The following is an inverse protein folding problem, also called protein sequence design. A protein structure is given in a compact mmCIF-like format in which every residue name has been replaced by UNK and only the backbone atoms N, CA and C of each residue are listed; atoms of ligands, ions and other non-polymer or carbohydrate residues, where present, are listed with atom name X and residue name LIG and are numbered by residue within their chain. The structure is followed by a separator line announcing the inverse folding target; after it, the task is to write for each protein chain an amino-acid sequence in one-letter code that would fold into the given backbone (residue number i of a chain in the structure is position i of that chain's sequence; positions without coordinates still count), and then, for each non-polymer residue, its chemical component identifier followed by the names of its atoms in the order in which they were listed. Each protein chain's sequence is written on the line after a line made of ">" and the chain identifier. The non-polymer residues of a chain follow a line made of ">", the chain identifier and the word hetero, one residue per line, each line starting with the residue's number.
data_IF_074064666171
#
_entry.id   IF_074064666171
#
_cell.length_a   1.000
_cell.length_b   1.000
_cell.length_c   1.000
_cell.angle_alpha   90.00
_cell.angle_beta   90.00
_cell.angle_gamma   90.00
#
_symmetry.space_group_name_H-M   'P 1'
#
loop_
_entity.id
_entity.type
_entity.pdbx_description
1 polymer ?
#
# COMPACT_ATOMS: atom_id res chain seq x y z
N UNK A 1 -11.48 -12.16 -2.62
CA UNK A 1 -12.42 -10.88 -2.01
C UNK A 1 -13.48 -10.39 -3.83
N UNK A 2 -15.00 -10.63 -3.71
CA UNK A 2 -15.68 -9.81 -4.64
C UNK A 2 -16.48 -8.61 -3.68
N UNK A 3 -17.20 -7.73 -4.72
CA UNK A 3 -17.36 -6.43 -3.97
C UNK A 3 -18.23 -6.62 -3.15
N UNK A 4 -19.64 -8.61 -3.23
CA UNK A 4 -20.28 -8.14 -2.41
C UNK A 4 -20.04 -8.99 -1.24
N UNK A 5 -19.18 -9.50 -1.19
CA UNK A 5 -18.98 -10.97 0.12
C UNK A 5 -18.23 -9.20 1.27
N UNK A 6 -17.23 -7.99 0.42
CA UNK A 6 -17.06 -6.96 1.06
C UNK A 6 -17.87 -5.98 1.66
N UNK A 7 -18.85 -6.03 1.20
CA UNK A 7 -20.27 -5.50 1.50
C UNK A 7 -20.88 -6.19 2.51
N UNK A 8 -21.02 -7.28 2.42
CA UNK A 8 -21.77 -8.19 3.84
C UNK A 8 -21.13 -7.87 4.88
N UNK A 9 -19.86 -8.15 4.67
CA UNK A 9 -18.78 -7.83 5.67
C UNK A 9 -18.81 -6.89 6.61
N UNK A 10 -18.86 -5.98 5.95
CA UNK A 10 -18.70 -4.26 6.43
C UNK A 10 -19.63 -3.99 7.01
N UNK A 11 -20.99 -4.70 6.57
CA UNK A 11 -22.25 -4.20 6.90
C UNK A 11 -22.98 -4.94 8.50
N UNK A 12 -21.83 -6.30 8.14
CA UNK A 12 -22.06 -7.22 9.44
C UNK A 12 -20.72 -6.50 11.23
N UNK A 13 -19.63 -6.14 10.14
CA UNK A 13 -18.91 -5.51 10.94
C UNK A 13 -19.74 -4.07 11.60
N UNK A 14 -20.28 -3.03 10.88
CA UNK A 14 -21.09 -2.11 11.64
C UNK A 14 -22.32 -2.30 12.04
N UNK A 15 -23.53 -3.62 12.28
CA UNK A 15 -24.17 -3.92 12.88
C UNK A 15 -23.68 -4.64 14.28
N UNK A 16 -22.36 -5.16 14.17
CA UNK A 16 -21.79 -5.70 15.42
C UNK A 16 -21.43 -4.35 16.61
N UNK A 17 -21.35 -2.89 15.74
CA UNK A 17 -21.39 -2.01 16.68
C UNK A 17 -22.66 -1.43 17.34
N UNK A 18 -23.57 -2.07 17.36
CA UNK A 18 -25.12 -2.33 17.72
C UNK A 18 -25.54 -0.71 16.83
N UNK A 19 -25.13 -1.00 15.81
CA UNK A 19 -25.69 0.45 14.86
C UNK A 19 -26.76 -1.22 14.06
N UNK A 20 -28.14 -0.43 14.10
CA UNK A 20 -29.64 -0.94 13.02
C UNK A 20 -29.16 0.18 11.92
N UNK A 21 -28.34 -0.74 10.86
CA UNK A 21 -28.07 -0.51 9.32
C UNK A 21 -29.00 -0.91 8.59
N UNK A 22 -29.71 -0.13 8.15
CA UNK A 22 -30.78 -0.73 7.44
C UNK A 22 -30.88 0.18 5.89
N UNK A 23 -30.84 -1.05 5.03
CA UNK A 23 -31.36 -0.50 3.42
C UNK A 23 -32.48 0.14 3.12
N UNK A 24 -32.40 1.31 2.42
CA UNK A 24 -32.95 2.02 1.92
C UNK A 24 -33.03 3.58 0.97
N UNK A 25 -34.14 3.92 0.88
CA UNK A 25 -33.53 5.76 0.12
C UNK A 25 -33.80 6.85 1.20
N UNK A 26 -32.19 7.26 1.19
CA UNK A 26 -31.56 8.01 2.08
C UNK A 26 -31.53 9.68 1.38
N UNK A 27 -32.37 9.76 0.73
CA UNK A 27 -32.37 11.06 -0.27
C UNK A 27 -30.87 11.49 -0.86
N UNK A 28 -29.98 10.71 -1.46
CA UNK A 28 -29.17 10.87 -2.19
C UNK A 28 -27.71 11.09 -1.05
N UNK A 29 -28.22 10.22 0.23
CA UNK A 29 -27.20 9.59 1.32
C UNK A 29 -26.43 8.50 0.94
N UNK A 30 -25.77 7.88 0.11
CA UNK A 30 -24.82 6.80 -0.27
C UNK A 30 -24.88 5.59 0.83
N UNK A 31 -24.52 6.36 2.18
CA UNK A 31 -24.29 6.06 3.48
C UNK A 31 -24.63 6.44 4.50
N UNK A 32 -24.78 6.37 5.47
CA UNK A 32 -24.57 7.37 6.66
C UNK A 32 -25.38 6.48 7.89
N UNK A 33 -24.56 7.18 9.34
CA UNK A 33 -24.69 6.30 10.40
C UNK A 33 -24.98 7.86 11.39
N UNK A 34 -25.62 7.15 12.40
CA UNK A 34 -25.78 8.23 13.81
C UNK A 34 -24.75 7.47 14.93
N UNK A 35 -24.13 7.12 15.23
CA UNK A 35 -23.83 6.12 16.49
C UNK A 35 -24.18 6.28 17.80
N UNK A 36 -25.11 7.90 18.41
CA UNK A 36 -25.47 7.81 19.41
C UNK A 36 -26.95 7.47 19.42
N UNK A 37 -27.35 7.42 17.85
CA UNK A 37 -28.99 6.78 18.15
C UNK A 37 -29.17 5.68 17.77
N UNK A 38 -28.01 4.90 17.76
CA UNK A 38 -27.88 3.41 17.38
C UNK A 38 -28.58 2.59 15.77
N UNK A 39 -28.69 4.20 15.12
CA UNK A 39 -29.41 3.91 13.65
C UNK A 39 -28.08 4.37 12.09
N UNK A 40 -28.30 3.68 11.19
CA UNK A 40 -27.64 4.17 9.91
C UNK A 40 -28.83 3.44 9.08
N UNK A 41 -27.91 3.65 7.21
CA UNK A 41 -29.29 2.86 6.02
C UNK A 41 -27.74 3.58 5.39
N UNK A 42 -28.15 2.64 4.00
CA UNK A 42 -27.25 2.94 2.63
C UNK A 42 -28.44 2.01 1.54
N UNK A 43 -28.21 3.00 0.37
CA UNK A 43 -28.23 2.53 -0.79
C UNK A 43 -28.16 1.41 -1.37
N UNK A 44 -29.07 1.15 -2.81
CA UNK A 44 -28.19 0.07 -3.40
C UNK A 44 -26.92 0.40 -4.36
N UNK A 45 -26.61 1.74 -4.68
CA UNK A 45 -25.34 1.49 -5.16
C UNK A 45 -24.01 1.70 -4.18
N UNK A 46 -24.49 1.86 -2.61
CA UNK A 46 -23.24 1.42 -1.65
C UNK A 46 -22.11 1.01 -2.16
N UNK A 47 -21.21 0.98 -1.95
CA UNK A 47 -20.10 0.11 -2.46
C UNK A 47 -19.26 0.01 -0.82
N UNK A 48 -18.02 -1.08 -1.47
CA UNK A 48 -17.28 -1.30 0.51
C UNK A 48 -16.78 0.46 0.98
N UNK A 49 -16.48 0.95 0.32
CA UNK A 49 -15.53 2.29 0.50
C UNK A 49 -16.88 3.24 1.42
N UNK A 50 -17.99 3.07 0.96
CA UNK A 50 -18.74 3.97 1.86
C UNK A 50 -19.33 3.41 3.11
N UNK A 51 -19.21 2.19 3.50
CA UNK A 51 -19.69 1.53 4.58
C UNK A 51 -18.27 1.45 5.21
N UNK A 52 -16.96 1.40 5.13
CA UNK A 52 -16.05 1.56 5.86
C UNK A 52 -15.99 3.02 6.00
N UNK A 53 -16.22 3.94 5.67
CA UNK A 53 -16.31 5.69 5.70
C UNK A 53 -16.79 5.46 6.90
N UNK A 54 -18.11 5.14 6.83
CA UNK A 54 -19.35 5.25 8.00
C UNK A 54 -19.00 4.33 9.32
N UNK A 55 -18.31 3.07 8.97
CA UNK A 55 -17.65 1.99 9.98
C UNK A 55 -16.51 2.61 10.62
N UNK A 56 -15.74 3.74 10.67
CA UNK A 56 -14.52 4.66 10.62
C UNK A 56 -15.72 5.61 11.85
N UNK A 57 -16.60 6.41 11.29
CA UNK A 57 -17.22 7.22 12.23
C UNK A 57 -17.92 7.03 13.39
N UNK A 58 -18.40 5.26 13.32
CA UNK A 58 -19.01 4.99 14.35
C UNK A 58 -18.04 4.37 15.42
N UNK A 59 -16.78 3.37 14.60
CA UNK A 59 -15.17 3.39 15.77
C UNK A 59 -15.06 5.15 16.50
N UNK A 60 -15.06 5.87 16.02
CA UNK A 60 -14.01 7.20 16.71
C UNK A 60 -15.21 7.70 17.22
N UNK A 61 -16.96 7.37 17.50
CA UNK A 61 -17.92 8.18 18.41
C UNK A 61 -18.06 9.43 17.36
N UNK A 62 -17.98 9.93 15.59
CA UNK A 62 -18.18 11.26 15.22
C UNK A 62 -19.89 11.55 16.20
N UNK A 63 -20.06 12.31 16.14
CA UNK A 63 -21.23 13.75 16.32
C UNK A 63 -21.87 13.88 15.32
N UNK A 64 -22.44 13.39 14.24
CA UNK A 64 -23.74 14.31 13.70
C UNK A 64 -22.17 14.95 12.36
N UNK A 65 -23.34 14.54 11.06
CA UNK A 65 -22.51 15.51 9.81
C UNK A 65 -23.34 16.65 9.57
N UNK A 66 -22.12 17.75 10.07
CA UNK A 66 -22.80 19.19 10.40
C UNK A 66 -22.40 19.97 8.61
N UNK A 67 -23.53 19.29 7.83
CA UNK A 67 -23.28 19.95 6.72
C UNK A 67 -22.98 19.38 5.49
N UNK A 68 -23.36 19.61 4.14
CA UNK A 68 -23.72 18.48 3.29
C UNK A 68 -22.42 19.31 1.95
N UNK A 69 -21.66 19.39 2.66
CA UNK A 69 -20.32 19.97 2.10
C UNK A 69 -18.68 19.84 2.91
N UNK A 70 -18.36 18.67 3.64
CA UNK A 70 -17.39 18.69 4.25
C UNK A 70 -15.74 18.40 4.18
N UNK A 71 -15.28 19.04 3.01
CA UNK A 71 -13.90 18.88 2.35
C UNK A 71 -12.88 19.75 3.63
N UNK A 72 -13.26 20.15 4.85
CA UNK A 72 -12.64 20.44 5.50
C UNK A 72 -12.54 19.96 6.50
N UNK A 73 -13.94 18.92 7.42
CA UNK A 73 -14.32 18.50 8.82
C UNK A 73 -12.96 17.54 8.74
N UNK A 74 -12.33 17.59 9.98
CA UNK A 74 -11.06 16.45 10.53
C UNK A 74 -11.77 15.12 10.58
N UNK A 75 -12.69 15.18 10.71
CA UNK A 75 -13.44 13.59 11.15
C UNK A 75 -13.82 12.83 9.61
N UNK A 76 -14.03 13.54 8.93
CA UNK A 76 -14.59 13.26 7.50
C UNK A 76 -13.23 12.93 6.48
N UNK A 77 -12.23 13.63 6.83
CA UNK A 77 -10.93 13.65 6.40
C UNK A 77 -10.39 11.99 6.67
N UNK A 78 -10.43 11.99 7.90
CA UNK A 78 -9.62 10.80 8.69
C UNK A 78 -11.03 9.52 8.59
N UNK A 79 -12.26 9.56 8.51
CA UNK A 79 -12.55 8.83 8.03
C UNK A 79 -12.54 7.95 6.51
N UNK A 80 -12.09 9.04 5.49
CA UNK A 80 -12.18 8.66 4.33
C UNK A 80 -10.24 7.97 4.27
N UNK A 81 -9.40 8.51 4.70
CA UNK A 81 -8.51 8.35 5.16
C UNK A 81 -8.14 6.75 5.66
N UNK A 82 -9.05 6.25 6.99
CA UNK A 82 -9.21 5.37 7.62
C UNK A 82 -9.93 4.11 6.94
N UNK A 83 -11.14 4.53 6.16
CA UNK A 83 -11.44 3.68 5.19
C UNK A 83 -10.28 2.87 4.19
N UNK A 84 -9.60 3.85 3.17
CA UNK A 84 -8.85 3.62 2.33
C UNK A 84 -7.87 2.03 3.21
N UNK A 85 -7.22 2.63 4.46
CA UNK A 85 -6.21 1.71 5.04
C UNK A 85 -7.26 0.32 5.19
N UNK A 86 -8.00 0.44 5.81
CA UNK A 86 -8.85 -0.67 6.05
C UNK A 86 -9.05 -1.48 5.56
N UNK A 87 -10.07 -0.88 4.20
CA UNK A 87 -9.93 -1.78 2.71
C UNK A 87 -8.65 -2.53 2.38
N UNK A 88 -7.68 -1.62 2.36
CA UNK A 88 -6.47 -1.92 1.54
C UNK A 88 -5.67 -3.02 2.49
N UNK A 89 -5.89 -3.31 3.92
CA UNK A 89 -5.21 -4.28 4.83
C UNK A 89 -6.33 -5.65 4.40
N UNK A 90 -7.05 -5.24 4.33
CA UNK A 90 -8.48 -6.40 4.13
C UNK A 90 -8.62 -7.43 2.73
N UNK A 91 -7.55 -6.27 1.75
CA UNK A 91 -6.53 -7.01 0.38
C UNK A 91 -5.85 -7.61 0.72
N UNK A 92 -5.20 -6.94 0.82
CA UNK A 92 -3.86 -7.60 1.59
C UNK A 92 -3.68 -8.60 2.18
N UNK A 93 -4.47 -9.16 3.08
CA UNK A 93 -4.52 -10.25 4.02
C UNK A 93 -5.11 -11.50 2.71
N UNK A 94 -5.91 -11.33 1.75
CA UNK A 94 -6.23 -11.99 0.87
C UNK A 94 -5.54 -12.23 -0.24
N UNK A 95 -4.11 -11.70 -0.28
CA UNK A 95 -2.97 -11.90 -1.51
C UNK A 95 -3.07 -10.76 -2.34
N UNK A 96 -4.02 -9.93 -2.32
CA UNK A 96 -3.71 -8.67 -2.91
C UNK A 96 -2.65 -7.80 -2.92
N UNK A 97 -2.02 -6.76 -3.59
CA UNK A 97 -0.69 -6.31 -3.51
C UNK A 97 -0.67 -4.82 -4.46
N UNK A 98 0.24 -3.93 -4.83
CA UNK A 98 0.04 -3.09 -5.14
C UNK A 98 0.35 -2.94 -6.76
N UNK A 99 0.27 -4.04 -7.32
CA UNK A 99 0.55 -4.74 -9.05
C UNK A 99 -1.14 -4.84 -9.03
N UNK A 100 -1.79 -5.24 -8.12
CA UNK A 100 -3.53 -5.52 -8.14
C UNK A 100 -4.36 -4.28 -7.33
N UNK A 101 -3.61 -2.95 -7.68
CA UNK A 101 -4.23 -1.46 -7.07
C UNK A 101 -5.80 -1.24 -8.08
N UNK A 102 -5.75 -1.50 -9.23
CA UNK A 102 -6.86 -0.91 -9.95
C UNK A 102 -7.90 -2.02 -9.60
N UNK A 103 -7.72 -3.34 -9.40
CA UNK A 103 -8.79 -4.17 -9.04
C UNK A 103 -9.15 -3.84 -7.42
N UNK A 104 -8.04 -3.19 -6.81
CA UNK A 104 -8.64 -2.52 -5.66
C UNK A 104 -9.66 -1.65 -5.39
N UNK A 105 -9.49 -0.69 -6.45
CA UNK A 105 -10.01 0.07 -6.96
C UNK A 105 -11.88 -0.31 -7.34
N UNK A 106 -11.50 -1.35 -8.07
CA UNK A 106 -12.89 -1.61 -9.10
C UNK A 106 -13.87 -2.14 -7.97
N UNK A 107 -13.06 -3.35 -7.04
CA UNK A 107 -13.86 -4.04 -5.90
C UNK A 107 -14.39 -2.99 -4.92
N UNK A 108 -13.19 -1.56 -4.72
CA UNK A 108 -13.86 -1.52 -3.38
C UNK A 108 -14.86 0.20 -3.69
N UNK A 109 -14.60 0.26 -4.30
CA UNK A 109 -15.11 1.95 -5.11
C UNK A 109 -14.28 3.19 -4.78
N UNK A 110 -13.05 2.86 -3.86
CA UNK A 110 -12.31 4.23 -3.63
C UNK A 110 -11.86 5.24 -4.31
N UNK A 111 -12.46 6.38 -3.97
CA UNK A 111 -11.30 7.53 -5.09
C UNK A 111 -10.18 7.20 -5.54
N UNK A 112 -9.76 7.11 -6.52
CA UNK A 112 -8.52 6.53 -7.42
C UNK A 112 -7.30 7.53 -6.68
N UNK A 113 -7.71 9.16 -6.70
CA UNK A 113 -5.98 9.54 -6.40
C UNK A 113 -5.83 10.10 -5.05
N UNK A 114 -6.84 9.61 -4.17
CA UNK A 114 -6.73 9.37 -2.48
C UNK A 114 -6.06 8.53 -2.12
N UNK A 115 -7.14 7.28 -2.90
CA UNK A 115 -6.24 5.78 -2.26
C UNK A 115 -4.78 6.23 -2.80
N UNK A 116 -4.66 6.21 -4.56
CA UNK A 116 -2.95 6.17 -4.51
C UNK A 116 -2.26 6.97 -3.68
N UNK A 117 -2.48 7.76 -3.33
CA UNK A 117 -1.56 8.76 -2.53
C UNK A 117 -1.57 8.25 -1.16
N UNK A 118 -2.67 7.63 -0.18
CA UNK A 118 -2.27 7.42 0.88
C UNK A 118 -2.02 6.07 0.95
N UNK A 119 -2.14 4.97 -0.44
CA UNK A 119 -1.19 3.54 -0.03
C UNK A 119 0.08 3.72 -0.41
N UNK A 120 0.43 4.37 -1.27
CA UNK A 120 2.01 4.64 -2.26
C UNK A 120 2.62 5.32 -1.04
N UNK A 121 1.97 6.28 -0.32
CA UNK A 121 2.72 6.85 0.77
C UNK A 121 3.14 6.00 1.93
N UNK A 122 2.41 5.17 2.24
CA UNK A 122 2.09 4.30 3.24
C UNK A 122 3.59 2.56 2.86
N UNK A 123 3.00 2.44 1.87
CA UNK A 123 4.24 1.84 1.45
C UNK A 123 5.52 2.12 1.17
N UNK A 124 6.06 3.25 1.05
CA UNK A 124 7.37 4.04 0.45
C UNK A 124 7.50 4.35 2.01
N UNK A 125 6.74 4.76 3.13
CA UNK A 125 7.07 4.30 4.29
C UNK A 125 7.90 3.39 4.60
N UNK A 126 6.93 2.59 4.58
CA UNK A 126 7.00 0.77 4.66
C UNK A 126 8.64 0.75 4.92
N UNK A 127 8.81 1.05 3.34
CA UNK A 127 9.49 0.70 2.69
C UNK A 127 11.22 0.98 3.12
N UNK A 128 10.89 2.59 3.43
CA UNK A 128 12.18 3.41 3.86
C UNK A 128 12.44 2.74 5.37
N UNK A 129 11.44 2.56 6.18
CA UNK A 129 11.07 1.95 7.73
C UNK A 129 12.01 0.75 7.54
N UNK A 130 11.74 -0.59 6.54
CA UNK A 130 12.68 -1.53 6.44
C UNK A 130 13.50 -1.06 6.05
N UNK A 131 14.17 -0.64 4.87
CA UNK A 131 15.60 0.36 4.66
C UNK A 131 16.18 0.44 5.82
N UNK A 132 15.12 1.47 6.54
CA UNK A 132 16.26 1.71 7.90
C UNK A 132 16.16 0.72 9.02
N UNK A 133 15.68 -0.08 9.01
CA UNK A 133 15.91 -1.23 10.18
C UNK A 133 16.75 -2.42 9.47
N UNK A 134 16.67 -2.41 8.76
CA UNK A 134 17.45 -3.37 7.63
C UNK A 134 18.59 -2.65 6.94
N UNK A 135 19.05 -1.24 7.18
CA UNK A 135 20.07 -0.38 6.91
C UNK A 135 21.75 -1.43 7.65
N UNK A 136 21.12 -1.32 9.12
CA UNK A 136 22.34 -2.22 10.04
C UNK A 136 21.95 -3.83 9.99
N UNK A 137 21.39 -4.71 9.11
CA UNK A 137 20.53 -5.99 9.17
C UNK A 137 21.21 -6.61 7.50
N UNK A 138 21.00 -5.58 6.31
CA UNK A 138 21.36 -5.54 4.57
C UNK A 138 22.55 -4.72 4.84
N UNK A 139 22.97 -3.97 5.66
CA UNK A 139 24.74 -3.67 5.53
C UNK A 139 25.46 -5.01 5.47
N UNK A 140 24.97 -6.00 4.59
CA UNK A 140 26.23 -6.59 4.21
C UNK A 140 27.15 -5.01 3.61
N UNK A 141 28.18 -4.63 4.61
CA UNK A 141 29.04 -3.97 3.90
C UNK A 141 30.15 -4.63 3.33
N UNK A 142 29.94 -4.84 1.99
CA UNK A 142 30.75 -5.50 1.27
C UNK A 142 31.89 -4.87 1.19
N UNK A 143 33.02 -4.95 1.56
CA UNK A 143 34.04 -4.40 1.10
C UNK A 143 34.68 -4.41 -0.39
N UNK A 144 36.07 -4.08 -0.61
CA UNK A 144 36.85 -3.77 -1.56
C UNK A 144 36.93 -5.44 -1.93
N UNK A 145 37.50 -6.01 -1.43
CA UNK A 145 38.16 -7.04 -1.78
C UNK A 145 36.57 -8.33 -1.74
N UNK A 146 35.82 -8.10 -0.95
CA UNK A 146 34.81 -8.76 -1.17
C UNK A 146 33.99 -9.07 -2.51
N UNK A 147 33.85 -7.39 -3.03
CA UNK A 147 33.54 -6.96 -4.64
C UNK A 147 33.96 -7.52 -5.57
N UNK A 148 35.86 -6.94 -5.32
CA UNK A 148 36.31 -7.99 -6.38
C UNK A 148 36.07 -9.33 -6.46
N UNK A 149 35.83 -10.09 -5.72
CA UNK A 149 35.77 -11.71 -5.28
C UNK A 149 34.62 -11.82 -6.17
N UNK A 150 33.26 -11.32 -6.17
CA UNK A 150 32.27 -11.24 -6.66
C UNK A 150 32.36 -11.05 -8.07
N UNK A 151 33.17 -10.36 -8.52
CA UNK A 151 33.53 -9.86 -9.91
C UNK A 151 34.19 -11.20 -10.76
N UNK A 152 35.52 -11.49 -9.58
CA UNK A 152 36.11 -12.38 -10.27
C UNK A 152 35.42 -13.75 -11.02
N UNK A 153 34.36 -13.89 -10.03
CA UNK A 153 33.48 -15.19 -10.17
C UNK A 153 32.38 -14.92 -11.60
N UNK A 154 31.80 -13.66 -11.39
CA UNK A 154 31.52 -13.32 -12.46
C UNK A 154 31.64 -13.27 -13.90
N UNK A 155 33.33 -12.72 -14.13
CA UNK A 155 33.91 -12.60 -15.26
C UNK A 155 33.91 -14.12 -15.35
N UNK A 156 34.79 -15.05 -14.42
CA UNK A 156 34.98 -16.20 -14.93
C UNK A 156 34.16 -17.10 -15.73
N UNK A 157 32.40 -16.54 -15.69
CA UNK A 157 31.46 -17.43 -16.62
C UNK A 157 31.47 -17.11 -17.76
N UNK A 158 32.68 -16.43 -18.15
CA UNK A 158 32.45 -15.65 -19.79
C UNK A 158 34.04 -16.18 -20.53
N UNK A 159 34.25 -17.27 -21.80
CA UNK A 159 35.19 -17.07 -22.32
C UNK A 159 35.62 -15.82 -23.10
N UNK A 160 35.23 -15.37 -23.56
CA UNK A 160 35.46 -13.38 -24.04
C UNK A 160 34.61 -12.60 -23.54
N UNK A 161 34.97 -11.21 -22.58
CA UNK A 161 34.07 -10.24 -22.57
C UNK A 161 34.22 -9.38 -23.17
N UNK A 162 32.98 -8.60 -24.08
CA UNK A 162 33.21 -7.90 -24.61
C UNK A 162 32.56 -6.74 -24.46
N UNK A 163 31.47 -6.87 -23.40
CA UNK A 163 30.47 -5.72 -22.52
C UNK A 163 30.27 -6.03 -21.35
N UNK A 164 30.30 -5.70 -20.06
CA UNK A 164 29.60 -6.15 -18.87
C UNK A 164 28.56 -5.30 -18.63
N UNK A 165 27.24 -5.80 -18.42
CA UNK A 165 26.14 -4.57 -17.23
C UNK A 165 26.29 -5.07 -16.30
N UNK A 166 26.38 -3.75 -15.41
CA UNK A 166 26.80 -3.59 -13.73
C UNK A 166 25.78 -4.06 -13.31
N UNK A 167 24.44 -3.62 -13.56
CA UNK A 167 23.26 -4.02 -12.76
C UNK A 167 22.82 -5.30 -13.06
N UNK A 168 22.94 -6.19 -14.59
CA UNK A 168 22.89 -7.74 -14.16
C UNK A 168 24.10 -8.44 -13.47
N UNK A 169 24.96 -8.03 -13.03
CA UNK A 169 26.50 -8.72 -12.30
C UNK A 169 25.54 -8.17 -10.73
N UNK A 170 25.15 -7.16 -10.19
CA UNK A 170 24.62 -6.72 -9.01
C UNK A 170 23.16 -7.75 -8.26
N UNK A 171 22.27 -7.60 -9.70
CA UNK A 171 21.31 -8.56 -9.95
C UNK A 171 21.43 -10.14 -9.13
N UNK A 172 22.72 -11.12 -9.98
CA UNK A 172 22.76 -11.95 -9.86
C UNK A 172 23.46 -12.72 -8.83
N UNK A 173 24.00 -11.35 -7.84
CA UNK A 173 24.71 -12.02 -6.47
C UNK A 173 23.63 -11.21 -6.03
N UNK A 174 22.62 -10.13 -6.13
CA UNK A 174 21.72 -9.97 -4.98
C UNK A 174 22.30 -8.81 -4.24
N UNK A 175 23.39 -8.16 -4.99
CA UNK A 175 23.59 -6.34 -4.12
C UNK A 175 22.73 -5.85 -4.84
N UNK A 176 22.82 -4.94 -3.28
CA UNK A 176 21.91 -3.56 -3.81
C UNK A 176 22.42 -2.49 -4.87
N UNK A 177 21.94 -2.22 -6.20
CA UNK A 177 22.44 -1.20 -6.86
C UNK A 177 22.94 0.31 -6.56
N UNK A 178 22.68 0.41 -4.55
CA UNK A 178 23.45 1.48 -3.99
C UNK A 178 25.32 0.90 -4.37
N UNK A 179 25.65 -0.29 -4.72
CA UNK A 179 26.95 -0.47 -5.13
C UNK A 179 27.50 0.27 -6.46
N UNK A 180 27.01 0.28 -6.91
CA UNK A 180 27.18 0.34 -9.11
C UNK A 180 28.10 0.78 -8.91
N UNK A 181 28.24 2.12 -8.53
CA UNK A 181 30.10 3.16 -8.88
C UNK A 181 31.36 2.08 -7.79
N UNK A 182 30.99 1.42 -7.12
CA UNK A 182 32.22 0.92 -6.35
C UNK A 182 32.27 -0.24 -7.38
N UNK A 183 31.56 -1.03 -8.05
CA UNK A 183 31.56 -2.14 -8.77
C UNK A 183 32.16 -1.76 -10.10
N UNK A 184 31.57 -0.72 -10.83
CA UNK A 184 32.19 -0.18 -11.91
C UNK A 184 33.79 0.28 -12.28
N UNK A 185 34.29 0.57 -10.66
CA UNK A 185 35.54 0.83 -10.35
C UNK A 185 36.54 -0.28 -10.46
N UNK A 186 36.34 -1.26 -9.76
CA UNK A 186 36.50 -2.61 -9.83
C UNK A 186 36.57 -3.52 -10.94
N UNK A 187 35.28 -3.38 -12.16
CA UNK A 187 35.29 -3.73 -13.34
C UNK A 187 36.33 -3.59 -13.98
N UNK A 188 36.30 -1.76 -13.77
CA UNK A 188 37.57 -0.92 -14.67
C UNK A 188 38.83 -1.28 -14.56
N UNK A 189 39.01 -1.55 -13.10
CA UNK A 189 40.59 -2.08 -12.43
C UNK A 189 40.52 -3.28 -13.14
N UNK A 190 40.22 -4.53 -12.68
CA UNK A 190 40.19 -6.02 -13.32
C UNK A 190 40.48 -5.89 -14.88
N UNK A 191 39.61 -5.20 -15.67
CA UNK A 191 39.43 -5.30 -17.05
C UNK A 191 40.49 -4.26 -17.94
N UNK A 192 41.40 -3.08 -17.39
CA UNK A 192 41.91 -2.55 -17.70
C UNK A 192 41.74 -1.62 -18.31
N UNK A 193 40.50 -1.15 -18.47
CA UNK A 193 39.35 0.05 -19.55
C UNK A 193 39.30 1.12 -18.02
N UNK A 194 40.42 1.94 -18.81
CA UNK A 194 40.35 3.26 -18.64
C UNK A 194 39.36 4.12 -18.79
#
# INVERSE_FOLDING_TARGET
>A
MDEQELNSLLICEIENQHIDYRFGDWNNQIAWVSPLLGLGGYEIYARPFDHAHELSHIINHDNYRSGDCDTTNPNESRAHKEAILLLWDMFEKQGGDYSNFNLFIDITGCPYDFAFNIISNEFREMHEAINEIFEDEIKVSINKQEMREYIVDYISYFDVIETVSIYEFLDRYHLSHNFYEMAKKEFQQLLGTT
#
